data_IF_238076566517
#
_entry.id   IF_238076566517
#
_cell.length_a   1.000
_cell.length_b   1.000
_cell.length_c   1.000
_cell.angle_alpha   90.00
_cell.angle_beta   90.00
_cell.angle_gamma   90.00
#
_symmetry.space_group_name_H-M   'P 1'
#
loop_
_entity.id
_entity.type
_entity.pdbx_description
1 polymer ?
#
# COMPACT_ATOMS: atom_id res chain seq x y z
N UNK A 1 -61.30 4.20 -5.18
CA UNK A 1 -60.12 5.12 -4.88
C UNK A 1 -59.83 4.27 -4.13
N UNK A 2 -58.34 2.99 -4.26
CA UNK A 2 -57.79 2.34 -3.53
C UNK A 2 -56.20 2.96 -4.30
N UNK A 3 -55.64 3.15 -3.15
CA UNK A 3 -54.31 3.87 -3.53
C UNK A 3 -53.04 3.07 -2.85
N UNK A 4 -52.17 1.72 -3.72
CA UNK A 4 -51.48 0.54 -3.12
C UNK A 4 -50.57 1.50 -2.99
N UNK A 5 -49.95 2.22 -1.31
CA UNK A 5 -48.45 2.23 -1.39
C UNK A 5 -47.89 1.24 -1.72
N UNK A 6 -46.64 1.06 -1.98
CA UNK A 6 -45.32 0.17 -2.60
C UNK A 6 -44.74 1.27 -2.00
N UNK A 7 -44.33 0.19 -0.65
CA UNK A 7 -43.48 0.51 0.29
C UNK A 7 -42.13 -0.26 -0.09
N UNK A 8 -40.88 0.37 -0.83
CA UNK A 8 -39.84 0.20 -1.39
C UNK A 8 -38.81 -0.08 0.10
N UNK A 9 -38.93 -1.59 0.89
CA UNK A 9 -37.87 -1.14 1.84
C UNK A 9 -36.22 -1.27 0.78
N UNK A 10 -35.90 -0.46 0.84
CA UNK A 10 -34.40 -0.85 0.41
C UNK A 10 -33.76 -1.48 1.46
N UNK A 11 -33.64 -3.08 1.42
CA UNK A 11 -32.70 -3.79 1.82
C UNK A 11 -31.48 -3.48 0.89
N UNK A 12 -30.88 -2.72 1.88
CA UNK A 12 -29.38 -2.50 1.52
C UNK A 12 -28.91 -3.87 1.85
N UNK A 13 -28.47 -4.19 0.95
CA UNK A 13 -27.19 -5.62 0.98
C UNK A 13 -26.15 -5.33 1.38
N UNK A 14 -26.40 -5.78 3.11
CA UNK A 14 -25.13 -5.85 4.18
C UNK A 14 -24.36 -6.14 3.00
N UNK A 15 -23.52 -5.93 2.28
CA UNK A 15 -22.55 -6.39 1.66
C UNK A 15 -21.48 -7.31 2.84
N UNK A 16 -21.35 -8.34 3.15
CA UNK A 16 -20.44 -8.72 3.75
C UNK A 16 -19.02 -8.26 3.53
N UNK A 17 -18.32 -7.25 4.54
CA UNK A 17 -17.81 -6.00 4.53
C UNK A 17 -16.43 -7.02 3.62
N UNK A 18 -16.62 -6.19 2.01
CA UNK A 18 -15.43 -5.99 1.16
C UNK A 18 -14.23 -5.91 1.78
N UNK A 19 -14.11 -4.95 2.90
CA UNK A 19 -13.04 -4.57 3.86
C UNK A 19 -12.97 -5.44 5.23
N UNK A 20 -12.38 -7.02 5.38
CA UNK A 20 -12.03 -7.35 6.79
C UNK A 20 -11.22 -6.57 7.44
N UNK A 21 -11.43 -6.25 8.98
CA UNK A 21 -10.88 -6.10 10.10
C UNK A 21 -9.39 -6.74 9.95
N UNK A 22 -8.74 -6.04 10.53
CA UNK A 22 -7.29 -6.44 10.82
C UNK A 22 -7.33 -7.33 11.76
N UNK A 23 -6.22 -8.29 11.91
CA UNK A 23 -6.60 -9.21 13.06
C UNK A 23 -6.13 -8.43 14.65
N UNK A 24 -7.04 -8.70 15.37
CA UNK A 24 -7.10 -8.06 16.70
C UNK A 24 -8.01 -6.44 16.59
N UNK A 25 -8.73 -5.88 15.50
CA UNK A 25 -9.50 -4.97 15.82
C UNK A 25 -10.25 -4.87 16.20
N UNK A 26 -10.68 -3.67 17.48
CA UNK A 26 -11.91 -3.58 18.13
C UNK A 26 -13.09 -3.25 17.86
N UNK A 27 -13.72 -3.89 16.86
CA UNK A 27 -15.14 -3.54 16.80
C UNK A 27 -15.95 -3.18 17.40
N UNK A 28 -16.29 -3.67 18.58
CA UNK A 28 -17.15 -3.09 19.67
C UNK A 28 -16.88 -1.84 20.13
N UNK A 29 -15.51 -1.78 20.38
CA UNK A 29 -15.36 -0.31 20.94
C UNK A 29 -15.12 0.73 19.81
N UNK A 30 -15.67 0.56 18.90
CA UNK A 30 -14.94 1.65 17.41
C UNK A 30 -16.59 2.16 16.94
N UNK A 31 -16.65 3.36 17.14
CA UNK A 31 -17.78 4.17 16.61
C UNK A 31 -18.24 3.49 15.07
N UNK A 32 -19.46 2.90 14.74
CA UNK A 32 -19.57 2.58 14.00
C UNK A 32 -19.70 3.07 12.35
N UNK A 33 -19.81 4.50 12.91
CA UNK A 33 -19.64 5.18 11.57
C UNK A 33 -18.50 5.52 11.22
N UNK A 34 -17.08 5.56 12.17
CA UNK A 34 -15.80 5.62 11.71
C UNK A 34 -15.93 4.46 11.09
N UNK A 35 -15.89 2.71 11.61
CA UNK A 35 -15.61 1.70 10.37
C UNK A 35 -16.50 2.38 8.72
N UNK A 36 -17.83 2.62 9.20
CA UNK A 36 -18.28 2.56 8.09
C UNK A 36 -17.38 3.76 6.82
N UNK A 37 -16.63 4.79 7.28
CA UNK A 37 -16.37 6.05 6.93
C UNK A 37 -15.45 5.08 6.34
N UNK A 38 -14.20 4.49 6.75
CA UNK A 38 -13.18 3.99 6.04
C UNK A 38 -13.40 2.61 5.49
N UNK A 39 -14.67 1.92 5.45
CA UNK A 39 -14.76 1.38 4.39
C UNK A 39 -15.44 1.82 2.65
N UNK A 40 -16.05 3.05 3.04
CA UNK A 40 -16.08 3.55 2.09
C UNK A 40 -14.89 4.62 1.16
N UNK A 41 -13.93 4.63 2.34
CA UNK A 41 -12.35 5.16 1.48
C UNK A 41 -11.89 3.79 0.39
N UNK A 42 -11.79 2.35 1.36
CA UNK A 42 -11.36 1.30 0.27
C UNK A 42 -12.31 1.25 -0.35
N UNK A 43 -13.70 0.75 -0.85
CA UNK A 43 -14.39 0.89 -1.71
C UNK A 43 -14.17 1.60 -2.53
N UNK A 44 -13.76 3.12 -2.25
CA UNK A 44 -13.53 4.18 -3.79
C UNK A 44 -12.22 4.27 -3.79
N UNK A 45 -11.23 3.61 -3.26
CA UNK A 45 -9.73 3.21 -3.80
C UNK A 45 -9.48 1.91 -4.03
N UNK A 46 -10.78 1.25 -5.01
CA UNK A 46 -10.50 0.37 -5.73
C UNK A 46 -11.22 -1.00 -5.08
N UNK A 47 -11.29 -1.35 -3.22
CA UNK A 47 -11.81 -2.18 -2.97
C UNK A 47 -10.71 -2.96 -2.55
N UNK A 48 -10.61 -3.98 -1.31
CA UNK A 48 -9.91 -4.72 -0.95
C UNK A 48 -9.42 -5.83 -1.63
N UNK A 49 -10.41 -6.47 -2.55
CA UNK A 49 -9.85 -7.83 -3.13
C UNK A 49 -8.99 -7.40 -4.15
N UNK A 50 -9.05 -6.47 -4.93
CA UNK A 50 -8.33 -5.60 -6.35
C UNK A 50 -7.14 -5.44 -5.50
N UNK A 51 -7.06 -4.26 -4.36
CA UNK A 51 -5.49 -4.37 -3.50
C UNK A 51 -4.95 -5.67 -3.19
N UNK A 52 -5.42 -6.46 -2.45
CA UNK A 52 -4.91 -7.98 -2.34
C UNK A 52 -4.37 -8.51 -3.23
N UNK A 53 -5.24 -8.64 -4.64
CA UNK A 53 -4.90 -9.09 -5.62
C UNK A 53 -3.57 -8.28 -6.37
N UNK A 54 -3.36 -7.19 -6.41
CA UNK A 54 -2.19 -6.13 -6.91
C UNK A 54 -1.04 -6.19 -6.52
N UNK A 55 0.32 -7.21 -7.42
CA UNK A 55 1.44 -7.32 -7.81
C UNK A 55 2.40 -6.16 -7.46
N UNK A 56 2.48 -5.95 -8.45
CA UNK A 56 3.41 -4.84 -8.71
C UNK A 56 2.65 -3.15 -8.44
N UNK A 57 3.14 -2.38 -7.99
CA UNK A 57 2.87 -0.78 -7.73
C UNK A 57 4.70 0.22 -8.21
N UNK A 58 3.89 0.45 -9.10
CA UNK A 58 5.27 2.18 -9.02
C UNK A 58 4.63 2.84 -9.44
N UNK A 59 5.50 4.23 -8.66
CA UNK A 59 5.15 5.73 -8.11
C UNK A 59 6.36 6.17 -8.49
N UNK A 60 6.51 7.71 -8.34
CA UNK A 60 7.58 8.58 -8.34
C UNK A 60 7.18 9.54 -7.19
N UNK A 61 8.01 9.74 -6.71
CA UNK A 61 7.35 9.87 -4.82
C UNK A 61 7.69 11.74 -5.33
N UNK A 62 7.38 12.58 -4.98
CA UNK A 62 7.37 14.17 -5.16
C UNK A 62 8.30 14.33 -6.70
N UNK A 63 7.70 13.39 -7.54
CA UNK A 63 9.13 13.42 -9.18
C UNK A 63 10.39 13.05 -9.05
N UNK A 64 11.12 12.78 -7.82
CA UNK A 64 12.26 12.86 -8.20
C UNK A 64 12.71 10.97 -7.25
N UNK A 65 11.80 10.67 -6.84
CA UNK A 65 12.27 8.90 -5.92
C UNK A 65 11.28 8.53 -6.89
N UNK A 66 11.83 7.35 -7.88
CA UNK A 66 11.12 5.94 -8.71
C UNK A 66 11.08 5.20 -7.68
N UNK A 67 9.88 4.35 -7.27
CA UNK A 67 9.89 3.26 -7.00
C UNK A 67 9.04 1.93 -7.89
N UNK A 68 9.83 0.83 -7.70
CA UNK A 68 8.76 0.19 -8.17
C UNK A 68 8.65 -1.28 -6.98
N UNK A 69 7.82 -1.82 -6.67
CA UNK A 69 7.65 -2.62 -5.63
C UNK A 69 6.66 -4.04 -5.96
N UNK A 70 7.78 -4.98 -5.72
CA UNK A 70 6.55 -6.52 -5.81
C UNK A 70 6.12 -6.64 -4.22
N UNK A 71 4.46 -6.27 -4.28
CA UNK A 71 4.05 -6.61 -2.70
C UNK A 71 4.18 -8.24 -2.48
N UNK A 72 4.29 -9.25 -3.73
CA UNK A 72 4.07 -10.25 -3.26
C UNK A 72 5.58 -11.27 -2.44
N UNK A 73 6.37 -10.61 -3.29
CA UNK A 73 8.03 -10.77 -2.71
C UNK A 73 8.77 -10.14 -1.91
N UNK A 74 8.25 -8.77 -1.64
CA UNK A 74 8.83 -7.72 -1.04
C UNK A 74 10.62 -6.72 -2.00
N UNK A 75 10.42 -7.60 -2.85
CA UNK A 75 11.42 -6.50 -4.05
C UNK A 75 10.92 -5.41 -4.64
N UNK A 76 12.40 -4.80 -4.12
CA UNK A 76 12.08 -3.04 -4.60
C UNK A 76 13.18 -2.81 -5.61
N UNK A 77 12.57 -1.87 -6.45
CA UNK A 77 13.68 -1.08 -7.49
C UNK A 77 13.93 0.16 -6.79
N UNK A 78 14.66 1.07 -6.77
CA UNK A 78 14.63 2.60 -5.77
C UNK A 78 15.49 3.11 -6.72
N UNK A 79 14.89 4.43 -7.20
CA UNK A 79 15.93 5.16 -8.19
C UNK A 79 15.52 6.81 -7.32
N UNK A 80 16.70 7.40 -7.67
CA UNK A 80 16.71 8.53 -7.07
C UNK A 80 18.35 9.23 -7.85
N UNK A 81 17.89 10.14 -8.59
CA UNK A 81 19.36 11.11 -9.08
C UNK A 81 20.05 9.68 -9.69
N UNK A 82 21.17 9.46 -9.69
CA UNK A 82 22.36 8.67 -10.30
C UNK A 82 22.51 6.81 -9.77
N UNK A 83 21.77 7.15 -8.07
CA UNK A 83 21.35 5.94 -7.34
C UNK A 83 20.36 4.90 -7.68
N UNK A 84 21.06 3.78 -8.42
CA UNK A 84 19.60 2.58 -8.16
C UNK A 84 20.11 1.72 -7.19
N UNK A 85 19.02 1.77 -6.18
CA UNK A 85 18.96 0.02 -5.11
C UNK A 85 17.98 -0.61 -5.81
N UNK A 86 18.37 -2.18 -5.91
CA UNK A 86 17.71 -3.36 -5.60
C UNK A 86 17.90 -4.25 -5.11
N UNK A 87 16.56 -4.03 -4.03
CA UNK A 87 16.71 -5.29 -2.68
C UNK A 87 15.47 -5.62 -2.28
N UNK A 88 15.54 -6.54 -1.28
CA UNK A 88 14.32 -7.04 -0.90
C UNK A 88 13.69 -6.54 0.40
N UNK A 89 12.60 -6.39 0.51
CA UNK A 89 12.70 -5.19 2.36
C UNK A 89 12.78 -6.49 3.25
N UNK A 90 12.49 -7.29 3.22
CA UNK A 90 12.16 -8.45 4.29
C UNK A 90 13.54 -8.68 4.80
N UNK A 91 14.42 -9.36 4.18
CA UNK A 91 15.88 -9.59 3.86
C UNK A 91 16.56 -8.10 4.33
N UNK A 92 16.25 -6.70 3.58
CA UNK A 92 16.97 -6.06 3.64
C UNK A 92 18.56 -6.22 2.62
N UNK A 93 18.41 -7.21 2.31
CA UNK A 93 19.92 -7.86 1.34
C UNK A 93 19.66 -7.25 -0.31
N UNK A 94 20.50 -6.52 -0.85
CA UNK A 94 20.29 -6.20 -1.96
C UNK A 94 21.51 -5.67 -2.81
N UNK A 95 21.43 -5.37 -3.78
CA UNK A 95 22.81 -4.49 -4.55
C UNK A 95 22.17 -3.02 -5.14
N UNK A 96 23.45 -2.50 -4.91
CA UNK A 96 23.32 -0.77 -5.36
C UNK A 96 24.51 -0.87 -6.19
N UNK A 97 23.86 0.84 -7.02
CA UNK A 97 24.33 1.09 -8.71
C UNK A 97 24.51 2.60 -8.23
N UNK A 98 25.82 3.17 -8.40
CA UNK A 98 25.77 4.51 -8.58
C UNK A 98 26.26 4.92 -10.59
N UNK A 99 25.77 5.84 -10.53
CA UNK A 99 26.05 6.16 -12.66
C UNK A 99 26.31 4.93 -13.34
N UNK A 100 25.00 3.51 -13.15
CA UNK A 100 25.12 2.40 -13.91
C UNK A 100 26.46 1.29 -13.07
N UNK A 101 27.61 2.02 -12.09
CA UNK A 101 28.03 1.02 -11.39
C UNK A 101 27.78 0.66 -10.26
N UNK A 102 28.34 -0.87 -10.33
CA UNK A 102 27.82 -1.58 -8.99
C UNK A 102 28.64 -1.20 -8.26
N UNK A 103 28.11 -1.16 -6.61
CA UNK A 103 29.12 -1.25 -5.62
C UNK A 103 29.01 -2.25 -4.94
N UNK A 104 30.54 -2.24 -4.94
CA UNK A 104 31.36 -3.77 -4.18
C UNK A 104 31.79 -3.57 -3.36
N UNK A 105 32.19 -2.28 -2.55
CA UNK A 105 32.50 -2.32 -1.36
C UNK A 105 31.44 -2.53 -0.25
N UNK A 106 31.29 -2.89 0.66
CA UNK A 106 30.18 -3.74 2.10
C UNK A 106 29.62 -2.44 2.45
N UNK A 107 30.47 -1.39 2.55
CA UNK A 107 29.99 -0.52 3.81
C UNK A 107 29.50 0.65 3.14
N UNK A 108 29.88 1.11 1.65
CA UNK A 108 29.36 1.67 1.05
C UNK A 108 28.02 1.34 0.20
N UNK A 109 27.95 -0.31 0.60
CA UNK A 109 26.54 -0.80 -0.10
C UNK A 109 25.36 -0.66 1.22
N UNK A 110 25.78 -1.11 2.36
CA UNK A 110 24.94 -0.58 3.05
C UNK A 110 24.40 0.20 3.34
N UNK A 111 25.41 0.90 3.32
CA UNK A 111 24.80 3.03 3.67
C UNK A 111 23.94 3.16 2.47
N UNK A 112 24.25 2.55 0.77
CA UNK A 112 23.21 2.70 0.15
C UNK A 112 22.04 1.68 0.35
N UNK A 113 21.99 0.58 0.02
CA UNK A 113 20.90 0.26 0.83
C UNK A 113 19.56 0.21 2.06
N UNK A 114 20.11 0.64 2.95
CA UNK A 114 19.76 1.45 4.16
C UNK A 114 18.57 2.46 3.83
N UNK A 115 19.94 3.76 3.16
CA UNK A 115 19.11 4.88 2.00
C UNK A 115 17.54 4.20 1.38
N UNK A 116 18.10 3.29 0.58
CA UNK A 116 16.97 3.09 -0.15
C UNK A 116 15.87 2.57 0.63
N UNK A 117 15.98 1.58 1.40
CA UNK A 117 15.02 1.43 2.52
C UNK A 117 14.24 1.95 2.91
N UNK A 118 14.78 3.35 3.87
CA UNK A 118 14.32 3.83 4.35
C UNK A 118 13.44 5.24 3.25
N UNK A 119 14.00 5.66 2.44
CA UNK A 119 13.07 6.12 1.44
C UNK A 119 11.90 5.33 1.14
N UNK A 120 12.03 4.09 0.58
CA UNK A 120 10.68 3.27 0.81
C UNK A 120 9.76 3.12 1.36
N UNK A 121 9.97 2.74 3.30
CA UNK A 121 9.09 2.96 4.37
C UNK A 121 8.35 4.16 4.00
N UNK A 122 9.12 5.47 4.00
CA UNK A 122 8.69 6.83 4.30
C UNK A 122 7.61 6.96 3.33
N UNK A 123 8.01 6.91 1.96
CA UNK A 123 7.18 7.01 0.50
C UNK A 123 6.16 6.07 0.38
N UNK A 124 6.17 5.17 0.73
CA UNK A 124 5.07 3.88 0.63
C UNK A 124 4.28 4.15 1.87
N UNK A 125 4.78 4.31 2.91
CA UNK A 125 3.53 4.69 4.30
C UNK A 125 2.90 6.05 3.69
N UNK A 126 2.66 7.11 2.70
CA UNK A 126 2.26 8.26 2.44
C UNK A 126 1.43 7.52 0.90
N UNK A 127 1.62 6.89 0.03
CA UNK A 127 1.00 6.17 -0.99
C UNK A 127 0.06 4.94 -0.24
N UNK A 128 0.50 4.10 0.72
CA UNK A 128 -0.66 2.98 1.44
C UNK A 128 -1.15 3.37 2.92
N UNK A 129 -1.00 4.12 3.33
CA UNK A 129 -1.89 4.57 4.55
C UNK A 129 -3.33 4.42 4.64
N UNK A 130 -3.87 4.79 3.48
CA UNK A 130 -5.44 4.59 3.27
C UNK A 130 -5.42 3.13 3.54
N UNK A 131 -5.32 2.24 2.84
CA UNK A 131 -5.37 0.74 2.47
C UNK A 131 -5.32 0.24 4.24
N UNK A 132 -4.20 0.94 5.24
CA UNK A 132 -4.46 0.40 6.12
C UNK A 132 -6.23 0.70 7.49
N UNK A 133 -6.77 1.65 7.14
CA UNK A 133 -7.62 1.81 7.85
C UNK A 133 -8.82 0.80 7.91
#
# INVERSE_FOLDING_TARGET
MLRLLLVFFCIGLAHAADNPPAPGFNVAGSDPKAIALADEVMAAMGGRANWDATRYITWRFFGFRLHVWDKWTGDIRFEQDDLTVLMNIHSKEGRAFVAEKEISDPDTLAAKLDHGYRAWINDSYWLVMPYKL
#
